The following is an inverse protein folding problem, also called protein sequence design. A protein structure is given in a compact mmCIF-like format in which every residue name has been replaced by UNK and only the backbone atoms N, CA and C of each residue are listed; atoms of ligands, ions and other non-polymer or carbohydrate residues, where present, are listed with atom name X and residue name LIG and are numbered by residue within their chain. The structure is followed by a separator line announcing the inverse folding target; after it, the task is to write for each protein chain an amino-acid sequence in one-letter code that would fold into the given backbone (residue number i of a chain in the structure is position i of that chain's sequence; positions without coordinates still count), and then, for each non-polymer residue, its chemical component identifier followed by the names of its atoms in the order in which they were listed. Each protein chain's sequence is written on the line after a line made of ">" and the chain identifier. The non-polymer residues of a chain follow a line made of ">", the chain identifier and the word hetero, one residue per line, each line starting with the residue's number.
data_IF_439315761914
#
_entry.id   IF_439315761914
#
_cell.length_a   1.000
_cell.length_b   1.000
_cell.length_c   1.000
_cell.angle_alpha   90.00
_cell.angle_beta   90.00
_cell.angle_gamma   90.00
#
_symmetry.space_group_name_H-M   'P 1'
#
loop_
_entity.id
_entity.type
_entity.pdbx_description
1 polymer ?
#
# COMPACT_ATOMS: atom_id res chain seq x y z
N UNK A 1 25.65 9.30 16.52
CA UNK A 1 24.61 9.11 17.08
C UNK A 1 24.29 8.79 18.69
N UNK A 2 24.05 9.49 19.14
CA UNK A 2 23.75 8.95 20.96
C UNK A 2 22.99 7.75 21.35
N UNK A 3 24.00 6.49 22.26
CA UNK A 3 23.40 5.79 22.43
C UNK A 3 22.20 5.91 22.95
N UNK A 4 21.98 6.79 23.80
CA UNK A 4 20.69 7.21 24.50
C UNK A 4 19.44 6.97 23.86
N UNK A 5 19.73 7.30 22.91
CA UNK A 5 18.55 7.79 21.78
C UNK A 5 18.27 6.13 21.44
N UNK A 6 18.69 5.10 20.77
CA UNK A 6 19.03 4.08 20.43
C UNK A 6 18.09 3.20 21.51
N UNK A 7 18.39 3.47 22.73
CA UNK A 7 17.83 2.84 24.02
C UNK A 7 16.52 3.09 23.98
N UNK A 8 16.31 4.07 23.85
CA UNK A 8 14.37 4.95 24.72
C UNK A 8 14.02 4.03 22.71
N UNK A 9 14.52 4.72 21.81
CA UNK A 9 13.91 4.19 20.98
C UNK A 9 13.10 2.57 21.06
N UNK A 10 14.44 2.07 20.63
CA UNK A 10 13.99 0.31 21.73
C UNK A 10 13.41 0.08 22.56
N UNK A 11 13.09 0.82 23.76
CA UNK A 11 12.38 1.07 24.94
C UNK A 11 10.85 1.50 24.19
N UNK A 12 10.20 2.37 23.26
CA UNK A 12 9.70 3.09 22.73
C UNK A 12 8.66 1.86 22.22
N UNK A 13 9.31 1.10 20.93
CA UNK A 13 9.33 -0.02 19.66
C UNK A 13 8.57 -0.90 20.63
N UNK A 14 9.24 -2.14 21.67
CA UNK A 14 9.18 -2.84 22.44
C UNK A 14 7.32 -2.65 22.99
N UNK A 15 6.93 -1.53 23.54
CA UNK A 15 5.90 -0.74 24.48
C UNK A 15 4.63 -1.04 23.28
N UNK A 16 5.10 -0.62 21.93
CA UNK A 16 4.29 -0.78 20.43
C UNK A 16 4.49 -1.99 20.06
N UNK A 17 5.18 -2.77 19.79
CA UNK A 17 4.99 -4.11 19.94
C UNK A 17 4.42 -5.21 20.82
N UNK A 18 4.09 -4.72 21.71
CA UNK A 18 3.24 -5.48 23.09
C UNK A 18 1.81 -5.05 22.57
N UNK A 19 1.21 -3.96 22.34
CA UNK A 19 -0.05 -3.45 22.22
C UNK A 19 -0.64 -3.94 20.82
N UNK A 20 0.22 -4.07 19.98
CA UNK A 20 -0.46 -4.26 18.08
C UNK A 20 0.82 -5.84 18.33
N UNK A 21 -0.02 -6.45 16.88
CA UNK A 21 0.27 -7.10 16.23
C UNK A 21 0.32 -7.18 14.74
N UNK A 22 1.39 -7.98 14.06
CA UNK A 22 1.52 -8.18 12.52
C UNK A 22 -0.03 -8.65 11.81
N UNK A 23 -0.67 -8.19 10.86
CA UNK A 23 -1.67 -8.59 10.34
C UNK A 23 -1.24 -10.03 9.29
N UNK A 24 -1.85 -11.23 9.41
CA UNK A 24 -1.30 -12.65 9.15
C UNK A 24 -1.27 -12.09 7.08
N UNK A 25 -2.37 -11.32 6.56
CA UNK A 25 -2.53 -11.23 5.69
C UNK A 25 -2.07 -9.78 4.69
N UNK A 26 -0.68 -9.90 4.41
CA UNK A 26 -0.39 -8.18 3.98
C UNK A 26 -1.13 -7.25 3.08
N UNK A 27 -1.84 -8.14 2.59
CA UNK A 27 -3.17 -7.93 1.30
C UNK A 27 -4.03 -6.47 1.83
N UNK A 28 -4.66 -7.20 3.13
CA UNK A 28 -5.78 -6.44 3.64
C UNK A 28 -5.69 -5.30 4.24
N UNK A 29 -4.13 -5.00 4.50
CA UNK A 29 -3.60 -3.71 4.85
C UNK A 29 -4.01 -2.44 3.76
N UNK A 30 -4.07 -2.99 2.73
CA UNK A 30 -4.22 -2.12 1.51
C UNK A 30 -5.23 -2.15 0.63
N UNK A 31 -6.95 -2.80 1.64
CA UNK A 31 -7.84 -3.08 1.22
C UNK A 31 -8.97 -1.81 1.46
N UNK A 32 -10.02 -1.85 0.66
CA UNK A 32 -11.15 -0.66 0.81
C UNK A 32 -11.76 -0.64 2.60
N UNK A 33 -11.65 -2.05 2.85
CA UNK A 33 -11.97 -2.45 4.68
C UNK A 33 -11.13 -2.58 5.16
N UNK A 34 -9.65 -1.63 4.72
CA UNK A 34 -8.35 -1.79 6.25
C UNK A 34 -8.37 -1.33 7.31
N UNK A 35 -9.44 -0.64 7.55
CA UNK A 35 -10.28 0.17 8.77
C UNK A 35 -9.81 -0.77 9.63
N UNK A 36 -10.53 -2.06 9.26
CA UNK A 36 -10.42 -3.63 10.13
C UNK A 36 -9.18 -3.99 10.68
N UNK A 37 -8.53 -3.60 10.39
CA UNK A 37 -7.02 -3.62 10.64
C UNK A 37 -6.34 -2.98 11.67
N UNK A 38 -7.21 -2.16 12.43
CA UNK A 38 -6.97 -1.19 13.49
C UNK A 38 -7.07 -1.54 14.97
N UNK A 39 -6.48 -0.79 16.06
CA UNK A 39 -7.17 -1.80 17.02
C UNK A 39 -8.33 -1.15 17.50
N UNK A 40 -8.87 -2.47 18.15
CA UNK A 40 -10.37 -3.02 18.63
C UNK A 40 -11.33 -3.37 17.44
N UNK A 41 -11.00 -3.51 16.49
CA UNK A 41 -11.79 -4.58 15.72
C UNK A 41 -11.12 -6.27 15.91
N UNK A 42 -12.15 -7.31 15.50
CA UNK A 42 -12.10 -8.69 15.66
C UNK A 42 -11.26 -9.55 14.20
N UNK A 43 -10.86 -8.78 13.55
CA UNK A 43 -10.39 -9.39 12.67
C UNK A 43 -8.69 -8.95 12.73
N UNK A 44 -8.20 -10.36 12.21
CA UNK A 44 -7.21 -10.78 12.41
C UNK A 44 -5.96 -10.46 12.41
N UNK A 45 -5.57 -9.28 13.64
CA UNK A 45 -4.61 -8.74 13.71
C UNK A 45 -4.56 -7.23 13.85
N UNK A 46 -4.30 -6.33 14.65
CA UNK A 46 -4.79 -4.28 15.05
C UNK A 46 -3.20 -4.15 14.33
N UNK A 47 -2.56 -4.71 13.30
CA UNK A 47 -1.48 -3.91 12.29
C UNK A 47 -1.13 -2.29 12.19
N UNK A 48 -2.24 -1.10 12.32
CA UNK A 48 -2.48 -0.43 11.49
C UNK A 48 -2.23 0.48 12.78
N UNK A 49 -1.34 1.72 13.42
CA UNK A 49 -1.94 1.56 14.28
C UNK A 49 -2.09 3.49 14.37
N UNK A 50 -1.91 4.08 13.22
CA UNK A 50 -2.66 5.41 12.12
C UNK A 50 -3.02 5.10 11.19
N UNK A 51 -4.19 5.41 10.38
CA UNK A 51 -4.35 6.09 9.61
C UNK A 51 -4.99 7.17 8.97
N UNK A 52 -4.86 7.71 7.89
CA UNK A 52 -5.72 8.50 7.31
C UNK A 52 -6.85 8.42 6.50
N UNK A 53 -8.42 8.20 7.04
CA UNK A 53 -9.49 7.60 6.51
C UNK A 53 -9.55 7.90 5.52
N UNK A 54 -10.18 7.28 4.38
CA UNK A 54 -10.99 7.56 3.10
C UNK A 54 -12.36 6.77 3.21
N UNK A 55 -13.00 7.54 2.44
CA UNK A 55 -15.01 7.32 2.58
C UNK A 55 -15.43 8.20 1.14
N UNK A 56 -15.73 6.58 0.47
CA UNK A 56 -16.23 7.11 -1.32
C UNK A 56 -17.11 8.00 -0.87
N UNK A 57 -17.97 8.20 0.08
CA UNK A 57 -19.05 8.87 0.29
C UNK A 57 -19.14 9.88 0.14
N UNK A 58 -18.46 10.18 1.94
CA UNK A 58 -18.43 11.47 2.34
C UNK A 58 -16.56 12.53 1.85
N UNK A 59 -15.83 11.90 1.73
CA UNK A 59 -14.38 12.29 1.22
C UNK A 59 -14.43 11.89 -0.34
N UNK A 60 -14.64 12.79 -1.02
CA UNK A 60 -14.89 12.94 -2.39
C UNK A 60 -13.31 13.96 -2.59
N UNK A 61 -12.48 13.22 -2.76
CA UNK A 61 -11.26 13.65 -3.02
C UNK A 61 -10.23 12.51 -4.00
N UNK A 62 -9.78 13.37 -5.38
CA UNK A 62 -8.85 12.90 -6.29
C UNK A 62 -7.45 12.83 -5.84
N UNK A 63 -7.28 13.29 -4.35
CA UNK A 63 -6.08 12.25 -3.46
C UNK A 63 -5.71 11.53 -3.14
N UNK A 64 -4.51 11.39 -2.45
CA UNK A 64 -4.47 10.35 -0.94
C UNK A 64 -4.77 8.88 -1.71
N UNK A 65 -5.30 8.29 -1.20
CA UNK A 65 -5.06 6.41 -1.54
C UNK A 65 -6.22 6.94 -3.11
N UNK A 66 -7.42 7.63 -3.53
CA UNK A 66 -7.72 7.69 -4.50
C UNK A 66 -6.40 8.04 -5.98
N UNK A 67 -5.91 8.58 -5.70
CA UNK A 67 -4.99 9.57 -5.96
C UNK A 67 -3.88 7.69 -7.00
N UNK A 68 -3.29 7.44 -5.73
CA UNK A 68 -2.59 6.32 -5.95
C UNK A 68 -3.17 5.28 -6.53
N UNK A 69 -4.58 4.72 -6.36
CA UNK A 69 -5.49 3.63 -6.64
C UNK A 69 -5.12 3.79 -8.33
N UNK A 70 -6.19 5.07 -8.63
CA UNK A 70 -6.03 5.29 -10.32
C UNK A 70 -5.40 5.49 -10.72
N UNK A 71 -3.92 6.37 -10.32
CA UNK A 71 -2.92 6.47 -11.11
C UNK A 71 -2.31 5.45 -11.49
N UNK A 72 -2.06 4.62 -10.35
CA UNK A 72 -1.55 3.04 -10.51
C UNK A 72 -2.15 2.16 -11.58
N UNK A 73 -2.97 1.99 -12.08
CA UNK A 73 -4.56 1.60 -12.75
C UNK A 73 -4.25 2.47 -14.46
N UNK A 74 -3.65 1.07 -14.83
CA UNK A 74 -3.84 1.38 -16.72
C UNK A 74 -4.46 0.84 -17.39
N UNK A 75 -5.03 1.37 -18.73
CA UNK A 75 -5.87 0.67 -19.51
C UNK A 75 -5.92 -0.95 -19.87
N UNK A 76 -4.70 -1.88 -19.73
CA UNK A 76 -4.59 -3.32 -19.92
C UNK A 76 -5.07 -3.90 -18.74
N UNK A 77 -5.12 -2.79 -17.31
CA UNK A 77 -5.44 -3.39 -16.59
C UNK A 77 -6.78 -3.93 -15.79
N UNK A 78 -7.22 -5.06 -15.31
CA UNK A 78 -8.75 -5.11 -14.66
C UNK A 78 -8.55 -4.36 -13.68
N UNK A 79 -9.82 -3.22 -13.93
CA UNK A 79 -9.83 -2.16 -13.17
C UNK A 79 -11.00 -2.51 -12.27
N UNK A 80 -11.58 -4.17 -12.33
CA UNK A 80 -12.65 -4.59 -11.42
C UNK A 80 -11.83 -4.86 -9.96
N UNK A 81 -10.60 -5.89 -10.36
CA UNK A 81 -9.73 -6.25 -9.52
C UNK A 81 -9.14 -4.92 -8.70
N UNK A 82 -8.84 -3.87 -9.14
CA UNK A 82 -8.73 -3.06 -8.56
C UNK A 82 -9.60 -1.88 -7.81
N UNK A 83 -11.28 -2.39 -8.22
CA UNK A 83 -12.46 -1.90 -7.35
C UNK A 83 -12.44 -0.76 -8.00
N UNK A 84 -12.57 0.02 -8.82
CA UNK A 84 -12.56 1.63 -9.49
C UNK A 84 -13.26 1.51 -11.01
N UNK A 85 -13.71 2.61 -11.18
CA UNK A 85 -14.65 2.43 -12.80
C UNK A 85 -14.00 3.02 -13.85
N UNK A 86 -12.54 3.20 -13.64
CA UNK A 86 -11.46 3.31 -14.81
C UNK A 86 -9.94 3.71 -13.74
N UNK A 87 -8.83 3.46 -14.77
CA UNK A 87 -7.66 3.84 -14.23
C UNK A 87 -6.66 5.29 -15.29
N UNK A 88 -6.26 5.94 -14.72
CA UNK A 88 -6.13 7.19 -15.26
C UNK A 88 -4.43 6.84 -15.23
N UNK A 89 -3.45 5.60 -15.32
CA UNK A 89 -2.69 5.45 -15.82
C UNK A 89 -1.35 6.15 -15.01
N UNK A 90 0.04 6.56 -15.69
CA UNK A 90 1.04 7.41 -15.80
C UNK A 90 1.97 7.19 -14.22
N UNK A 91 1.04 6.52 -13.06
CA UNK A 91 1.90 6.27 -12.23
C UNK A 91 2.39 4.82 -12.33
N UNK A 92 4.10 4.97 -12.24
CA UNK A 92 5.05 3.68 -12.64
C UNK A 92 6.23 3.60 -11.75
N UNK A 93 6.06 1.99 -11.51
CA UNK A 93 7.64 1.62 -10.78
C UNK A 93 8.97 1.31 -11.90
N UNK A 94 9.79 2.09 -11.51
CA UNK A 94 11.11 1.22 -12.35
C UNK A 94 11.05 -0.76 -11.98
N UNK A 95 11.98 -1.05 -12.93
CA UNK A 95 12.59 -2.41 -13.11
C UNK A 95 13.45 -2.20 -11.57
N UNK A 96 13.98 -1.53 -10.98
CA UNK A 96 15.11 -1.45 -10.57
C UNK A 96 14.46 -1.88 -9.09
N UNK A 97 13.47 -1.23 -8.81
CA UNK A 97 12.69 -1.05 -8.09
C UNK A 97 11.86 -2.78 -7.59
N UNK A 98 11.50 -3.04 -8.77
CA UNK A 98 10.38 -4.81 -8.80
C UNK A 98 11.23 -5.37 -8.39
N UNK A 99 13.25 -5.41 -8.80
CA UNK A 99 13.55 -6.33 -8.84
C UNK A 99 14.38 -6.65 -7.55
N UNK A 100 14.54 -6.18 -6.48
CA UNK A 100 14.44 -5.81 -4.95
C UNK A 100 13.38 -6.75 -4.43
N UNK A 101 12.71 -7.32 -5.17
CA UNK A 101 11.94 -8.68 -4.63
C UNK A 101 12.09 -9.75 -4.87
N UNK A 102 12.21 -10.90 -3.80
CA UNK A 102 12.51 -12.24 -3.77
C UNK A 102 11.11 -12.76 -4.90
N UNK A 103 11.28 -13.70 -5.18
CA UNK A 103 10.24 -14.69 -5.16
C UNK A 103 9.94 -15.27 -4.25
N UNK A 104 8.54 -15.05 -4.17
CA UNK A 104 7.45 -15.40 -3.14
C UNK A 104 7.76 -14.17 -2.09
N UNK A 105 8.23 -13.08 -2.20
CA UNK A 105 7.58 -12.14 -1.36
C UNK A 105 6.07 -11.41 -1.52
N UNK A 106 5.38 -11.41 -0.22
CA UNK A 106 3.93 -11.33 -0.75
C UNK A 106 3.45 -9.65 -0.68
N UNK A 107 4.63 -9.23 -0.92
CA UNK A 107 4.75 -7.35 -0.91
C UNK A 107 4.65 -7.00 -1.93
N UNK A 108 5.38 -7.89 -3.18
CA UNK A 108 5.83 -8.15 -5.00
C UNK A 108 4.37 -8.44 -5.51
N UNK A 109 3.61 -7.13 -5.47
CA UNK A 109 2.12 -7.06 -5.75
C UNK A 109 2.10 -6.36 -6.78
N UNK A 110 2.72 -6.53 -8.11
CA UNK A 110 2.84 -5.90 -9.15
C UNK A 110 2.76 -6.26 -10.55
N UNK A 111 1.88 -5.41 -10.91
CA UNK A 111 1.37 -5.74 -12.85
C UNK A 111 2.56 -5.17 -13.65
N UNK A 112 2.94 -6.14 -14.50
CA UNK A 112 3.87 -5.90 -15.73
C UNK A 112 3.79 -6.26 -16.54
N UNK A 113 2.65 -6.41 -17.12
CA UNK A 113 1.88 -6.21 -18.78
C UNK A 113 2.11 -5.41 -19.35
N UNK A 114 2.81 -4.16 -18.99
CA UNK A 114 3.32 -3.13 -19.73
C UNK A 114 4.26 -2.96 -20.26
N UNK A 115 5.66 -4.05 -19.29
CA UNK A 115 6.78 -4.31 -19.60
C UNK A 115 7.60 -2.87 -20.31
N UNK A 116 8.10 -2.32 -19.69
CA UNK A 116 9.27 -1.48 -20.00
C UNK A 116 10.81 -2.15 -19.34
N UNK A 117 11.80 -1.84 -20.85
CA UNK A 117 13.26 -1.68 -19.76
C UNK A 117 13.94 -0.24 -19.49
N UNK A 118 15.15 -0.40 -18.41
CA UNK A 118 15.51 0.57 -17.67
C UNK A 118 15.23 1.96 -18.96
N UNK A 119 16.09 1.98 -20.44
CA UNK A 119 16.42 2.76 -21.08
C UNK A 119 14.91 3.45 -21.80
N UNK A 120 14.18 3.00 -21.52
CA UNK A 120 12.25 3.14 -21.54
C UNK A 120 12.20 4.47 -20.58
N UNK A 121 12.32 4.13 -19.51
CA UNK A 121 11.90 4.95 -18.22
C UNK A 121 12.67 6.10 -18.19
N UNK A 122 13.99 6.12 -18.73
CA UNK A 122 14.27 7.37 -18.87
C UNK A 122 14.38 8.56 -19.41
N UNK A 123 13.75 8.27 -20.77
CA UNK A 123 12.64 8.70 -21.92
C UNK A 123 11.16 9.02 -21.91
N UNK A 124 10.83 10.18 -21.19
CA UNK A 124 9.52 10.59 -20.81
C UNK A 124 8.59 10.22 -22.45
N UNK A 125 7.64 9.14 -22.90
CA UNK A 125 6.93 9.16 -24.07
C UNK A 125 5.60 9.33 -23.19
N UNK A 126 5.44 10.81 -24.08
CA UNK A 126 3.55 11.46 -24.24
C UNK A 126 2.77 9.96 -24.66
N UNK A 127 3.42 9.41 -26.02
CA UNK A 127 2.18 8.16 -26.00
C UNK A 127 2.28 6.99 -25.30
N UNK A 128 3.51 6.81 -24.68
CA UNK A 128 3.30 5.87 -23.82
C UNK A 128 2.99 5.76 -22.17
N UNK A 129 2.18 6.68 -22.07
CA UNK A 129 1.57 7.60 -20.66
C UNK A 129 1.55 6.23 -19.49
N UNK A 130 0.62 5.20 -19.83
CA UNK A 130 0.24 3.99 -19.23
C UNK A 130 2.08 2.87 -19.01
N UNK A 131 2.85 3.54 -19.70
CA UNK A 131 4.03 2.34 -19.82
C UNK A 131 4.42 1.92 -18.13
N UNK A 132 5.80 1.21 -18.19
CA UNK A 132 6.40 0.61 -16.62
C UNK A 132 5.57 -0.52 -16.06
N UNK A 133 6.22 -0.62 -14.92
CA UNK A 133 5.33 -1.66 -14.24
C UNK A 133 4.34 -0.76 -13.11
N UNK A 134 3.17 -1.51 -12.47
CA UNK A 134 2.10 -0.74 -11.39
C UNK A 134 2.43 -1.68 -10.60
N UNK A 135 2.07 -0.66 -9.70
CA UNK A 135 1.79 -1.50 -8.05
C UNK A 135 0.31 -1.13 -7.88
N UNK A 136 0.05 -2.32 -7.41
CA UNK A 136 -1.21 -3.70 -7.47
C UNK A 136 -1.61 -3.31 -5.49
N UNK A 137 -0.54 -2.52 -4.77
CA UNK A 137 -0.61 -2.95 -3.62
C UNK A 137 -2.06 -2.40 -2.93
N UNK A 138 -2.25 -0.95 -3.06
CA UNK A 138 -3.95 -0.60 -3.02
C UNK A 138 -4.75 -0.79 -4.23
N UNK A 139 -6.00 -1.20 -3.15
CA UNK A 139 -6.73 -1.59 -4.11
C UNK A 139 -8.62 -1.35 -3.52
N UNK A 140 -9.68 -1.12 -3.90
CA UNK A 140 -10.07 -0.29 -3.44
C UNK A 140 -11.79 -1.07 -3.57
N UNK A 141 -11.36 -2.69 -3.23
CA UNK A 141 -11.91 -3.71 -2.90
C UNK A 141 -11.86 -4.50 -1.65
N UNK A 142 -12.88 -4.93 -0.85
CA UNK A 142 -12.44 -5.50 0.14
C UNK A 142 -11.65 -6.44 0.69
N UNK A 143 -11.11 -7.34 1.23
CA UNK A 143 -10.35 -8.12 1.91
C UNK A 143 -11.15 -9.69 1.48
N UNK A 144 -12.08 -10.03 1.26
CA UNK A 144 -12.69 -11.10 1.07
C UNK A 144 -13.07 -10.95 -1.00
N UNK A 145 -12.39 -9.73 -1.59
CA UNK A 145 -12.46 -9.58 -2.79
C UNK A 145 -14.45 -8.75 -3.17
N UNK A 146 -15.04 -8.75 -2.44
CA UNK A 146 -16.15 -7.63 -2.45
C UNK A 146 -15.79 -6.57 -3.17
N UNK A 147 -16.61 -5.85 -3.90
CA UNK A 147 -16.60 -4.34 -4.09
C UNK A 147 -16.58 -3.43 -3.01
N UNK A 148 -15.97 -2.37 -3.12
CA UNK A 148 -16.09 -1.20 -1.71
C UNK A 148 -17.93 -1.02 -2.45
N UNK A 149 -17.94 0.58 -1.42
CA UNK A 149 -19.11 1.11 -1.24
C UNK A 149 -19.35 2.13 -3.02
N UNK A 150 -18.08 2.74 -3.23
CA UNK A 150 -18.44 2.92 -4.85
C UNK A 150 -16.87 3.11 -5.52
N UNK A 151 -17.08 3.36 -6.89
CA UNK A 151 -15.95 2.60 -7.92
C UNK A 151 -14.80 4.35 -8.29
N UNK A 152 -15.80 5.01 -7.71
CA UNK A 152 -15.20 6.44 -8.55
C UNK A 152 -14.42 7.10 -7.31
N UNK A 153 -14.66 6.78 -6.41
CA UNK A 153 -13.89 7.14 -5.27
C UNK A 153 -13.71 6.05 -4.14
N UNK A 154 -12.49 5.77 -3.91
CA UNK A 154 -12.07 4.86 -2.83
C UNK A 154 -12.02 5.16 -1.05
N UNK A 155 -12.53 3.70 -0.86
CA UNK A 155 -13.00 3.79 0.65
C UNK A 155 -11.63 3.40 1.57
N UNK A 156 -10.26 3.03 1.42
CA UNK A 156 -9.28 2.66 1.31
C UNK A 156 -8.28 3.60 2.42
N UNK A 157 -8.30 3.15 3.57
CA UNK A 157 -7.47 3.88 4.38
C UNK A 157 -6.28 3.71 3.92
N UNK A 158 -5.16 5.02 3.88
CA UNK A 158 -3.70 5.36 4.25
C UNK A 158 -3.63 4.99 5.18
N UNK A 159 -2.49 3.73 6.03
CA UNK A 159 -2.04 3.88 6.85
C UNK A 159 -0.32 4.56 6.69
N UNK A 160 -0.42 5.40 7.87
CA UNK A 160 0.78 6.23 8.32
C UNK A 160 1.53 5.53 8.94
N UNK A 161 0.78 4.89 10.26
CA UNK A 161 1.67 4.24 10.54
C UNK A 161 1.48 3.07 11.36
N UNK A 162 2.49 1.74 11.16
CA UNK A 162 2.37 -0.11 11.41
C UNK A 162 3.15 -0.27 12.25
N UNK A 163 3.00 -1.17 12.97
CA UNK A 163 3.63 -1.97 14.22
C UNK A 163 4.58 -2.90 13.48
N UNK A 164 4.93 -3.13 12.22
CA UNK A 164 5.56 -3.53 11.43
C UNK A 164 6.80 -2.45 11.31
N UNK A 165 7.13 -1.19 11.49
CA UNK A 165 7.49 0.04 11.62
C UNK A 165 8.76 0.13 13.19
N UNK A 166 7.49 -0.39 13.96
CA UNK A 166 8.48 -0.75 15.11
C UNK A 166 9.48 -1.96 14.92
N UNK A 167 9.23 -2.87 14.45
CA UNK A 167 10.16 -4.25 14.31
C UNK A 167 11.10 -3.64 13.45
N UNK A 168 10.91 -2.55 12.75
CA UNK A 168 11.97 -2.49 11.48
C UNK A 168 12.61 -1.52 12.43
N UNK A 169 12.18 -0.82 12.90
CA UNK A 169 13.29 0.83 13.55
C UNK A 169 13.81 -0.46 15.12
N UNK A 170 13.11 -1.03 15.95
CA UNK A 170 13.86 -2.14 17.20
C UNK A 170 15.02 -2.68 16.20
N UNK A 171 14.90 -3.40 15.14
CA UNK A 171 15.83 -4.11 14.10
C UNK A 171 17.61 -3.43 14.24
N UNK A 172 16.82 -1.89 13.63
CA UNK A 172 17.99 -1.17 13.59
C UNK A 172 18.70 -0.40 14.58
N UNK A 173 17.86 -0.81 15.90
CA UNK A 173 18.27 0.07 18.06
C UNK A 173 19.29 -1.00 17.79
N UNK A 174 19.29 -2.46 17.59
CA UNK A 174 20.18 -3.45 17.82
C UNK A 174 21.64 -4.06 17.42
N UNK A 175 21.78 -2.81 15.71
CA UNK A 175 23.18 -2.95 15.67
C UNK A 175 24.16 -1.89 16.55
#
# INVERSE_FOLDING_TARGET
>A
ANANYFKECAELCNSLISEYALHDKYSDLFCADNHLCTRNTTYNGDEIIFAVPQDGISIRSYGATNYIIFASTGGKMDVNAMGISSGWGGLSLTPQFVDLFEAGDKRANFYTGYGKNIDQINKFDPEDWEGGYKSMKFRNVNHDGTPAQYSSFVDTDFPVFRVADAYLMLAECAK
#
